data_IF_252330328101
#
_entry.id   IF_252330328101
#
_cell.length_a   1.000
_cell.length_b   1.000
_cell.length_c   1.000
_cell.angle_alpha   90.00
_cell.angle_beta   90.00
_cell.angle_gamma   90.00
#
_symmetry.space_group_name_H-M   'P 1'
#
loop_
_entity.id
_entity.type
_entity.pdbx_description
1 polymer ?
#
# COMPACT_ATOMS: atom_id res chain seq x y z
N UNK A 1 5.46 4.46 -12.70
CA UNK A 1 4.56 4.22 -12.18
C UNK A 1 2.93 4.27 -12.95
N UNK A 2 2.02 3.58 -12.26
CA UNK A 2 0.95 3.21 -13.05
C UNK A 2 -0.37 3.28 -12.20
N UNK A 3 -1.22 4.22 -12.66
CA UNK A 3 -2.63 4.18 -11.74
C UNK A 3 -3.31 2.76 -12.07
N UNK A 4 -3.63 2.03 -11.27
CA UNK A 4 -4.40 0.69 -11.14
C UNK A 4 -5.72 1.07 -10.77
N UNK A 5 -5.91 2.06 -10.24
CA UNK A 5 -7.17 2.22 -9.86
C UNK A 5 -8.00 3.20 -9.74
N UNK A 6 -9.48 3.66 -9.87
CA UNK A 6 -9.95 4.80 -9.28
C UNK A 6 -11.64 4.77 -8.64
N UNK A 7 -11.43 5.52 -7.50
CA UNK A 7 -12.17 5.58 -6.34
C UNK A 7 -13.26 6.71 -6.47
N UNK A 8 -14.21 6.72 -5.47
CA UNK A 8 -15.39 7.75 -5.61
C UNK A 8 -14.95 7.78 -3.55
N UNK A 9 -14.69 9.34 -3.00
CA UNK A 9 -15.08 8.79 -1.75
C UNK A 9 -16.30 9.01 -1.12
N UNK A 10 -17.19 8.55 -0.30
CA UNK A 10 -17.54 7.98 0.29
C UNK A 10 -17.97 8.83 1.86
N UNK A 11 -19.05 8.40 2.54
CA UNK A 11 -19.33 9.04 4.35
C UNK A 11 -18.23 8.28 4.76
N UNK A 12 -17.54 6.56 4.82
CA UNK A 12 -17.29 5.96 5.50
C UNK A 12 -16.11 5.49 5.33
N UNK A 13 -15.23 6.05 3.80
CA UNK A 13 -13.90 6.04 3.47
C UNK A 13 -14.50 6.25 1.60
N UNK A 14 -13.70 5.19 1.15
CA UNK A 14 -13.66 5.49 -0.53
C UNK A 14 -14.41 3.88 -1.12
N UNK A 15 -14.97 4.06 -2.53
CA UNK A 15 -15.38 2.95 -3.18
C UNK A 15 -14.62 3.01 -4.53
N UNK A 16 -14.19 1.89 -4.93
CA UNK A 16 -13.48 2.02 -6.10
C UNK A 16 -13.44 0.86 -7.06
N UNK A 17 -12.59 0.39 -8.44
CA UNK A 17 -12.32 -0.24 -9.12
C UNK A 17 -10.67 -0.55 -9.04
N UNK A 18 -10.03 -1.97 -8.59
CA UNK A 18 -8.75 -2.46 -8.71
C UNK A 18 -8.54 -3.00 -9.85
N UNK A 19 -7.72 -2.25 -10.97
CA UNK A 19 -7.45 -3.39 -12.31
C UNK A 19 -5.96 -3.49 -12.26
N UNK A 20 -5.20 -4.57 -12.85
CA UNK A 20 -3.78 -5.09 -13.26
C UNK A 20 -3.76 -5.82 -14.29
N UNK A 21 -3.06 -5.76 -14.42
CA UNK A 21 -2.90 -7.90 -15.73
C UNK A 21 -3.68 -8.90 -15.27
N UNK A 22 -3.32 -9.48 -13.79
CA UNK A 22 -4.02 -10.44 -13.25
C UNK A 22 -5.06 -10.23 -12.59
N UNK A 23 -5.46 -8.61 -11.75
CA UNK A 23 -6.28 -8.37 -11.20
C UNK A 23 -7.63 -7.61 -11.51
N UNK A 24 -8.60 -7.93 -11.77
CA UNK A 24 -9.86 -7.15 -12.00
C UNK A 24 -10.88 -7.50 -10.61
N UNK A 25 -10.84 -6.64 -9.96
CA UNK A 25 -11.35 -6.43 -8.53
C UNK A 25 -12.14 -4.94 -8.53
N UNK A 26 -13.82 -5.40 -8.32
CA UNK A 26 -15.04 -4.71 -8.64
C UNK A 26 -15.61 -4.04 -7.32
N UNK A 27 -15.86 -2.97 -7.48
CA UNK A 27 -16.52 -2.55 -5.98
C UNK A 27 -15.49 -2.84 -4.60
N UNK A 28 -14.04 -2.68 -4.39
CA UNK A 28 -13.40 -2.25 -3.68
C UNK A 28 -13.74 -1.50 -2.74
N UNK A 29 -13.87 -1.60 -1.38
CA UNK A 29 -14.45 -0.64 -0.13
C UNK A 29 -13.26 -0.19 0.57
N UNK A 30 -12.96 0.62 0.54
CA UNK A 30 -11.67 0.99 1.57
C UNK A 30 -12.39 2.11 3.05
N UNK A 31 -12.33 1.52 3.87
CA UNK A 31 -13.15 1.82 5.17
C UNK A 31 -12.56 2.66 6.19
N UNK A 32 -12.64 3.56 6.41
CA UNK A 32 -11.86 4.15 7.49
C UNK A 32 -12.08 3.87 9.12
N UNK A 33 -11.21 3.07 10.02
CA UNK A 33 -11.04 2.23 11.13
C UNK A 33 -10.78 3.30 12.24
N UNK A 34 -11.32 2.93 13.58
CA UNK A 34 -10.87 3.34 14.83
C UNK A 34 -9.66 2.13 15.80
N UNK A 35 -9.13 2.06 14.84
CA UNK A 35 -8.09 0.59 15.94
C UNK A 35 -7.29 1.15 16.59
N UNK A 36 -7.42 1.85 17.39
CA UNK A 36 -6.92 2.50 18.96
C UNK A 36 -5.07 3.07 18.73
N UNK A 37 -4.82 3.25 19.89
CA UNK A 37 -3.85 4.40 19.66
C UNK A 37 -2.20 3.96 19.46
N UNK A 38 -1.76 2.74 18.63
CA UNK A 38 -0.65 2.94 18.01
C UNK A 38 -0.58 3.53 16.96
N UNK A 39 1.18 3.86 17.13
CA UNK A 39 1.61 4.83 16.12
C UNK A 39 1.30 4.11 14.71
N UNK A 40 1.69 2.65 14.02
CA UNK A 40 1.65 2.04 13.30
C UNK A 40 0.37 1.35 12.93
N UNK A 41 -1.05 1.63 13.80
CA UNK A 41 -2.11 1.21 13.47
C UNK A 41 -2.61 1.61 12.22
N UNK A 42 -3.47 0.61 11.48
CA UNK A 42 -4.21 1.10 9.77
C UNK A 42 -4.66 2.06 10.36
N UNK A 43 -5.31 3.00 9.41
CA UNK A 43 -6.29 4.08 9.52
C UNK A 43 -7.66 3.61 8.66
N UNK A 44 -7.12 2.75 7.66
CA UNK A 44 -8.54 1.84 6.81
C UNK A 44 -8.22 0.69 6.63
N UNK A 45 -9.10 0.08 6.11
CA UNK A 45 -9.15 -1.50 6.02
C UNK A 45 -9.96 -1.66 4.62
N UNK A 46 -9.28 -2.36 3.90
CA UNK A 46 -9.69 -2.36 2.70
C UNK A 46 -10.34 -4.08 2.37
N UNK A 47 -11.58 -4.19 1.71
CA UNK A 47 -12.15 -5.16 1.38
C UNK A 47 -12.66 -4.96 0.03
N UNK A 48 -12.85 -6.80 -0.37
CA UNK A 48 -13.72 -6.96 -1.58
C UNK A 48 -14.87 -7.87 -1.18
N UNK A 49 -16.16 -7.23 -1.06
CA UNK A 49 -16.94 -7.61 -1.31
C UNK A 49 -16.72 -8.05 0.98
N UNK A 50 -16.88 -9.44 1.20
CA UNK A 50 -16.73 -9.90 2.74
C UNK A 50 -14.94 -9.67 3.09
N UNK A 51 -14.42 -9.71 2.51
CA UNK A 51 -12.67 -10.47 2.03
C UNK A 51 -12.39 -9.26 2.60
N UNK A 52 -11.04 -8.99 3.99
CA UNK A 52 -10.42 -7.97 3.93
C UNK A 52 -9.30 -8.46 3.01
N UNK A 53 -8.61 -7.95 2.11
CA UNK A 53 -7.76 -8.07 1.12
C UNK A 53 -6.85 -6.85 1.27
N UNK A 54 -6.13 -5.88 2.49
CA UNK A 54 -5.69 -4.72 2.64
C UNK A 54 -5.59 -4.14 3.76
N UNK A 55 -4.94 -2.61 3.92
CA UNK A 55 -5.21 -1.83 4.87
C UNK A 55 -4.68 -0.65 4.41
N UNK A 56 -4.80 0.55 4.95
CA UNK A 56 -4.10 1.50 4.35
C UNK A 56 -3.84 2.71 5.56
N UNK A 57 -2.82 3.49 5.71
CA UNK A 57 -2.37 4.37 6.71
C UNK A 57 -2.72 6.03 5.84
N UNK A 58 -3.11 6.97 6.36
CA UNK A 58 -2.94 8.06 6.25
C UNK A 58 -1.65 8.85 6.60
N UNK A 59 -1.24 9.43 5.15
CA UNK A 59 -0.30 10.14 5.33
C UNK A 59 0.17 11.71 4.88
N UNK A 60 0.79 12.24 5.58
CA UNK A 60 0.89 13.67 4.22
C UNK A 60 2.27 13.40 3.67
N UNK A 61 2.59 13.79 2.34
CA UNK A 61 4.17 13.82 1.85
C UNK A 61 5.19 15.38 2.25
N UNK A 62 6.54 14.67 1.38
CA UNK A 62 6.86 15.83 1.99
C UNK A 62 6.80 17.38 1.30
N UNK A 63 5.40 17.39 0.39
CA UNK A 63 5.35 18.02 -0.67
C UNK A 63 3.78 18.82 0.19
N UNK A 64 3.68 18.33 1.14
CA UNK A 64 2.48 18.83 2.35
C UNK A 64 0.85 17.99 1.32
N UNK A 65 0.92 17.22 0.91
CA UNK A 65 0.20 16.27 0.01
C UNK A 65 -0.48 15.48 0.58
N UNK A 66 -1.91 15.45 1.33
CA UNK A 66 -2.21 13.90 1.77
C UNK A 66 -2.58 13.03 0.86
N UNK A 67 -2.58 11.97 1.15
CA UNK A 67 -2.68 10.54 0.52
C UNK A 67 -2.88 9.45 1.45
N UNK A 68 -3.70 8.61 0.89
CA UNK A 68 -3.46 7.40 1.99
C UNK A 68 -2.75 5.65 1.06
N UNK A 69 -1.52 5.62 1.97
CA UNK A 69 -0.82 4.46 1.70
C UNK A 69 -1.73 3.45 1.72
N UNK A 70 -1.59 2.78 0.68
CA UNK A 70 -2.51 1.25 1.13
C UNK A 70 -1.20 0.09 0.60
N UNK A 71 -1.69 -0.77 1.20
CA UNK A 71 -1.31 -2.39 0.76
C UNK A 71 -2.40 -3.27 0.93
N UNK A 72 -2.42 -3.88 -0.74
CA UNK A 72 -2.89 -5.23 -0.48
C UNK A 72 -1.95 -6.56 -0.59
N UNK A 73 -2.66 -7.26 0.44
CA UNK A 73 -2.17 -8.48 0.91
C UNK A 73 -3.01 -9.50 0.74
N UNK A 74 -3.76 -10.25 -0.41
CA UNK A 74 -4.13 -11.41 -0.29
C UNK A 74 -3.55 -12.76 -0.89
N UNK A 75 -3.46 -13.89 -0.46
CA UNK A 75 -3.19 -15.40 -0.62
C UNK A 75 -2.83 -15.25 -1.97
N UNK A 76 -3.76 -14.78 -3.10
CA UNK A 76 -3.45 -15.10 -4.39
C UNK A 76 -2.28 -14.64 -5.09
N UNK A 77 -2.16 -13.30 -3.78
CA UNK A 77 -0.64 -12.92 -4.80
C UNK A 77 0.64 -13.20 -4.28
N UNK A 78 1.56 -13.32 -5.10
CA UNK A 78 3.07 -13.26 -4.54
C UNK A 78 3.37 -12.63 -3.31
N UNK A 79 3.07 -11.85 -3.65
CA UNK A 79 3.79 -10.66 -2.68
C UNK A 79 2.60 -9.19 -2.26
N UNK A 80 2.90 -8.38 -1.30
CA UNK A 80 1.95 -7.80 -1.02
C UNK A 80 2.31 -6.27 -2.02
N UNK A 81 1.14 -6.20 -2.65
CA UNK A 81 1.12 -4.90 -3.95
C UNK A 81 0.87 -3.52 -2.65
N UNK A 82 1.33 -2.57 -3.19
CA UNK A 82 1.76 -1.33 -2.38
C UNK A 82 1.60 -0.11 -3.47
N UNK A 83 0.55 0.52 -2.93
CA UNK A 83 -0.19 2.10 -4.04
C UNK A 83 0.07 3.08 -3.05
N UNK A 84 -1.08 4.10 -3.69
CA UNK A 84 -0.84 5.47 -3.09
C UNK A 84 -2.11 5.83 -3.54
N UNK A 85 -2.99 6.47 -2.96
CA UNK A 85 -4.36 6.79 -3.06
C UNK A 85 -4.07 8.10 -3.08
N UNK A 86 -4.32 8.67 -4.27
CA UNK A 86 -4.26 10.65 -3.99
C UNK A 86 -5.71 11.02 -4.56
N UNK A 87 -6.10 12.42 -4.05
CA UNK A 87 -7.31 12.76 -4.58
C UNK A 87 -7.07 13.49 -5.48
N UNK A 88 -8.13 13.49 -6.84
CA UNK A 88 -7.72 14.08 -8.23
C UNK A 88 -8.35 16.00 -8.37
N UNK A 89 -8.15 15.88 -9.02
CA UNK A 89 -8.90 17.56 -9.12
C UNK A 89 -10.09 17.66 -8.99
N UNK A 90 -10.39 18.34 -8.23
CA UNK A 90 -12.26 18.31 -7.66
C UNK A 90 -12.57 17.26 -6.39
N UNK A 91 -11.82 16.95 -6.02
CA UNK A 91 -11.30 16.18 -4.92
C UNK A 91 -12.51 14.79 -4.27
N UNK A 92 -13.63 14.47 -5.39
CA UNK A 92 -14.75 13.95 -5.92
C UNK A 92 -13.81 11.94 -5.87
N UNK A 93 -12.72 12.21 -6.97
CA UNK A 93 -12.77 11.03 -7.28
C UNK A 93 -10.75 11.04 -7.19
N UNK A 94 -10.38 9.58 -6.25
CA UNK A 94 -8.79 9.40 -6.23
C UNK A 94 -8.19 8.55 -7.12
N UNK A 95 -7.07 8.21 -7.53
CA UNK A 95 -6.75 7.52 -8.48
C UNK A 95 -5.70 6.86 -7.12
N UNK A 96 -5.55 5.59 -7.44
CA UNK A 96 -4.52 4.75 -6.97
C UNK A 96 -3.58 4.26 -7.85
N UNK A 97 -2.32 4.67 -7.27
CA UNK A 97 -1.20 4.57 -8.11
C UNK A 97 -0.38 3.96 -7.18
N UNK A 98 0.03 3.41 -8.25
CA UNK A 98 1.43 1.89 -7.87
C UNK A 98 2.78 2.72 -8.52
N UNK A 99 3.84 1.79 -7.81
CA UNK A 99 4.61 2.21 -7.90
C UNK A 99 5.44 0.90 -7.59
N UNK A 100 6.30 0.49 -8.92
CA UNK A 100 7.36 -0.54 -8.30
C UNK A 100 8.33 -0.01 -7.54
N UNK A 101 8.69 -0.64 -6.60
CA UNK A 101 9.82 0.06 -5.53
C UNK A 101 10.99 -0.88 -6.79
N UNK A 102 11.70 -0.39 -6.81
CA UNK A 102 13.13 -1.30 -6.59
C UNK A 102 13.68 -1.74 -5.73
N UNK A 103 13.77 -3.10 -5.80
CA UNK A 103 14.35 -3.87 -4.51
C UNK A 103 15.26 -3.69 -3.94
N UNK A 104 14.96 -2.39 -3.00
CA UNK A 104 16.35 -2.32 -1.82
C UNK A 104 16.99 -3.03 -1.28
N UNK A 105 16.95 -4.39 -1.52
CA UNK A 105 18.07 -5.32 -1.05
C UNK A 105 19.17 -4.81 -0.51
N UNK A 106 19.26 -4.56 0.83
CA UNK A 106 20.17 -4.31 1.52
C UNK A 106 21.53 -5.54 0.71
N UNK A 107 22.84 -4.73 0.50
CA UNK A 107 23.65 -5.60 -0.36
C UNK A 107 24.44 -6.27 0.83
N UNK A 108 23.75 -7.60 1.09
CA UNK A 108 23.94 -8.66 1.83
C UNK A 108 25.58 -9.04 1.56
N UNK A 109 26.56 -8.31 0.90
CA UNK A 109 27.56 -8.87 0.72
C UNK A 109 28.76 -8.00 1.13
N UNK A 110 29.07 -7.48 2.36
CA UNK A 110 30.26 -7.34 3.31
C UNK A 110 30.36 -7.94 4.64
N UNK A 111 30.85 -9.26 4.80
CA UNK A 111 30.92 -9.59 5.86
C UNK A 111 31.26 -11.50 5.68
N UNK A 112 32.20 -11.89 5.22
CA UNK A 112 32.61 -13.37 4.96
C UNK A 112 34.22 -13.47 4.59
N UNK A 113 34.65 -12.88 5.84
CA UNK A 113 36.35 -12.96 5.87
C UNK A 113 36.74 -13.23 7.07
N UNK A 114 36.01 -14.03 8.16
CA UNK A 114 36.65 -14.87 9.04
C UNK A 114 37.38 -16.11 8.63
N UNK A 115 38.41 -15.91 8.85
CA UNK A 115 39.70 -17.06 9.28
C UNK A 115 40.74 -17.15 8.67
N UNK A 116 42.22 -16.45 8.89
CA UNK A 116 43.38 -17.51 9.65
C UNK A 116 44.61 -16.63 9.74
N UNK A 117 45.30 -16.33 10.79
CA UNK A 117 46.41 -16.82 11.01
C UNK A 117 46.44 -16.12 12.29
N UNK A 118 47.01 -17.26 13.23
CA UNK A 118 47.79 -17.89 14.10
C UNK A 118 48.77 -16.98 14.90
N UNK A 119 48.59 -16.96 16.29
CA UNK A 119 49.16 -17.04 16.89
C UNK A 119 51.09 -17.10 16.71
N UNK A 120 51.93 -16.66 16.47
CA UNK A 120 53.17 -17.08 17.09
C UNK A 120 53.34 -15.49 18.12
#
# INVERSE_FOLDING_TARGET
MATIGTFTQTDTGFIGDITTLTINAKKVSIVTVDDGTHENAPTHRVYLGKAEIGAGWAKVSTEKREYLSVKIDDPSLPAALYARLFADEGGKTHSLIWTRTEDRRPNRSEGARTGRRRQD
#
